data_IF_610803840081
#
_entry.id   IF_610803840081
#
_cell.length_a   1.000
_cell.length_b   1.000
_cell.length_c   1.000
_cell.angle_alpha   90.00
_cell.angle_beta   90.00
_cell.angle_gamma   90.00
#
_symmetry.space_group_name_H-M   'P 1'
#
loop_
_entity.id
_entity.type
_entity.pdbx_description
1 polymer ?
#
# COMPACT_ATOMS: atom_id res chain seq x y z
N UNK A 1 6.60 15.94 10.93
CA UNK A 1 5.15 14.80 11.54
C UNK A 1 3.97 15.25 10.62
N UNK A 2 3.09 14.58 9.46
CA UNK A 2 1.58 14.96 9.01
C UNK A 2 0.94 14.18 8.99
N UNK A 3 1.18 12.97 9.81
CA UNK A 3 -0.05 12.32 10.09
C UNK A 3 -0.02 12.31 11.62
N UNK A 4 -1.55 12.52 12.36
CA UNK A 4 -1.90 11.93 13.35
C UNK A 4 -1.94 10.68 14.26
N UNK A 5 -1.08 11.05 15.71
CA UNK A 5 -0.69 9.70 16.21
C UNK A 5 -2.19 8.67 16.48
N UNK A 6 -2.36 7.97 17.17
CA UNK A 6 -2.74 6.96 17.85
C UNK A 6 -2.70 6.60 19.03
N UNK A 7 -3.29 7.02 20.16
CA UNK A 7 -3.38 6.91 21.71
C UNK A 7 -4.17 5.82 22.04
N UNK A 8 -3.50 4.37 22.66
CA UNK A 8 -4.50 3.47 23.29
C UNK A 8 -3.82 3.23 24.70
N UNK A 9 -4.72 3.65 25.73
CA UNK A 9 -4.22 2.53 27.09
C UNK A 9 -2.80 3.41 27.71
N UNK A 10 -2.18 4.72 27.61
CA UNK A 10 -1.34 5.51 28.25
C UNK A 10 0.05 4.87 27.14
N UNK A 11 -0.57 4.55 25.35
CA UNK A 11 0.90 4.29 24.50
C UNK A 11 0.17 5.70 23.01
N UNK A 12 1.35 5.89 22.45
CA UNK A 12 1.22 6.68 21.77
C UNK A 12 1.91 5.89 20.68
N UNK A 13 1.02 6.03 19.05
CA UNK A 13 1.76 5.30 18.06
C UNK A 13 1.53 6.43 16.91
N UNK A 14 3.12 6.50 16.67
CA UNK A 14 3.34 7.36 15.56
C UNK A 14 4.06 7.08 14.50
N UNK A 15 3.56 6.95 13.45
CA UNK A 15 4.33 6.76 11.63
C UNK A 15 5.03 7.62 11.24
N UNK A 16 5.81 7.24 10.58
CA UNK A 16 6.60 8.33 9.67
C UNK A 16 6.68 8.41 8.51
N UNK A 17 5.79 9.41 8.04
CA UNK A 17 5.65 9.54 6.57
C UNK A 17 6.37 9.54 5.51
N UNK A 18 7.60 9.62 5.60
CA UNK A 18 8.66 10.02 4.42
C UNK A 18 9.01 8.76 3.63
N UNK A 19 8.04 8.58 2.47
CA UNK A 19 8.89 6.91 1.34
C UNK A 19 9.75 7.86 0.37
N UNK A 20 9.63 9.34 -0.16
CA UNK A 20 10.21 10.07 -1.44
C UNK A 20 11.64 10.63 -0.89
N UNK A 21 11.83 10.11 0.63
CA UNK A 21 13.23 10.76 1.23
C UNK A 21 14.06 10.02 1.20
N UNK A 22 14.22 8.76 0.54
CA UNK A 22 15.34 7.98 0.13
C UNK A 22 15.82 7.24 1.92
N UNK A 23 15.11 7.36 2.53
CA UNK A 23 14.61 6.68 4.08
C UNK A 23 14.81 5.23 4.33
N UNK A 24 15.71 4.48 5.37
CA UNK A 24 15.78 3.16 5.38
C UNK A 24 14.63 2.68 5.85
N UNK A 25 13.27 2.56 5.19
CA UNK A 25 12.02 2.17 5.47
C UNK A 25 11.45 3.46 6.51
N UNK A 26 9.86 2.91 6.54
CA UNK A 26 8.86 3.48 7.61
C UNK A 26 9.30 2.94 9.24
N UNK A 27 8.85 3.97 9.39
CA UNK A 27 9.02 3.79 11.25
C UNK A 27 7.70 3.31 11.80
N UNK A 28 6.83 2.68 12.54
CA UNK A 28 6.31 2.89 13.47
C UNK A 28 6.81 2.11 14.94
N UNK A 29 6.75 3.78 15.88
CA UNK A 29 7.13 3.77 17.24
C UNK A 29 6.25 3.84 17.96
N UNK A 30 6.23 2.90 19.04
CA UNK A 30 4.93 2.85 20.22
C UNK A 30 5.82 3.89 21.39
N UNK A 31 5.36 4.70 21.59
CA UNK A 31 5.95 5.50 23.31
C UNK A 31 4.87 5.56 24.34
N UNK A 32 5.43 5.80 25.56
CA UNK A 32 4.41 5.86 26.59
C UNK A 32 4.36 7.52 26.32
N UNK A 33 2.72 7.22 26.46
CA UNK A 33 2.15 8.84 26.20
C UNK A 33 2.46 9.72 28.10
N UNK A 34 2.64 9.37 28.92
CA UNK A 34 3.38 10.28 29.96
C UNK A 34 4.29 10.77 29.81
N UNK A 35 5.68 9.39 29.52
CA UNK A 35 6.98 9.44 30.10
C UNK A 35 7.71 10.03 28.53
N UNK A 36 7.15 9.87 27.10
CA UNK A 36 7.98 10.11 25.79
C UNK A 36 8.74 8.71 25.97
N UNK A 37 8.91 8.07 26.97
CA UNK A 37 9.92 6.95 26.38
C UNK A 37 9.36 5.75 25.51
N UNK A 38 10.13 5.23 24.26
CA UNK A 38 10.15 4.15 23.39
C UNK A 38 9.65 3.15 24.09
N UNK A 39 8.85 2.42 23.37
CA UNK A 39 8.20 0.70 23.75
C UNK A 39 8.47 0.55 22.83
N UNK A 40 8.70 0.50 21.85
CA UNK A 40 9.30 -0.40 20.86
C UNK A 40 9.00 0.36 19.12
N UNK A 41 10.08 0.28 18.22
CA UNK A 41 9.96 0.76 17.18
C UNK A 41 9.72 -0.52 16.22
N UNK A 42 8.71 -0.31 14.75
CA UNK A 42 9.28 -1.42 14.01
C UNK A 42 9.22 -0.99 12.62
N UNK A 43 9.83 -1.55 12.27
CA UNK A 43 10.59 -0.61 10.47
C UNK A 43 9.60 -1.65 9.41
N UNK A 44 8.86 -0.78 8.74
CA UNK A 44 8.21 -1.33 7.15
C UNK A 44 9.04 -1.87 6.26
N UNK A 45 10.45 -1.59 6.52
CA UNK A 45 11.66 -1.96 5.41
C UNK A 45 12.54 -2.64 6.26
N UNK A 46 12.80 -3.73 6.53
CA UNK A 46 13.94 -4.83 7.74
C UNK A 46 14.84 -4.32 6.69
N UNK A 47 16.19 -4.04 7.77
CA UNK A 47 17.31 -3.11 6.59
C UNK A 47 18.33 -4.64 7.49
N UNK A 48 18.01 -5.60 8.43
CA UNK A 48 19.09 -6.69 8.58
C UNK A 48 18.22 -7.50 9.05
N UNK A 49 18.94 -8.70 9.74
CA UNK A 49 18.73 -9.66 10.22
C UNK A 49 17.86 -9.56 11.84
N UNK A 50 18.21 -8.27 12.84
CA UNK A 50 17.63 -7.68 13.90
C UNK A 50 16.11 -7.22 13.42
N UNK A 51 16.05 -6.99 12.84
CA UNK A 51 14.31 -6.00 12.23
C UNK A 51 13.69 -7.47 11.80
N UNK A 52 12.43 -7.16 12.36
CA UNK A 52 11.26 -7.69 12.34
C UNK A 52 10.92 -8.01 11.01
N UNK A 53 10.81 -9.21 10.50
CA UNK A 53 10.16 -9.51 9.22
C UNK A 53 11.64 -9.40 7.93
N UNK A 54 12.48 -9.61 8.32
CA UNK A 54 13.91 -9.73 7.83
C UNK A 54 14.29 -11.26 7.15
N UNK A 55 13.60 -12.48 7.78
CA UNK A 55 14.08 -13.41 6.66
C UNK A 55 12.80 -13.62 5.43
N UNK A 56 11.63 -12.95 5.55
CA UNK A 56 10.21 -12.97 4.66
C UNK A 56 11.04 -11.88 3.81
N UNK A 57 11.80 -10.65 3.96
CA UNK A 57 11.95 -9.67 3.09
C UNK A 57 13.03 -9.64 2.43
N UNK A 58 14.03 -10.09 2.82
CA UNK A 58 15.45 -10.33 2.27
C UNK A 58 15.75 -10.93 1.01
N UNK A 59 14.92 -11.28 0.48
CA UNK A 59 15.01 -12.34 -0.77
C UNK A 59 14.22 -10.87 -1.88
N UNK A 60 13.06 -10.17 -1.36
CA UNK A 60 12.55 -9.51 -1.88
C UNK A 60 13.04 -8.05 -2.59
N UNK A 61 14.21 -7.81 -1.96
CA UNK A 61 15.28 -6.54 -2.65
C UNK A 61 16.47 -7.23 -3.32
N UNK A 62 16.65 -6.80 -4.66
CA UNK A 62 17.99 -7.03 -5.01
C UNK A 62 18.89 -6.27 -4.83
N UNK A 63 19.07 -5.07 -3.89
CA UNK A 63 20.38 -4.43 -3.23
C UNK A 63 19.57 -3.86 -2.05
N UNK A 64 21.00 -3.17 -1.24
CA UNK A 64 21.28 -2.48 -0.01
C UNK A 64 20.07 -1.26 0.04
N UNK A 65 19.75 -0.89 -1.14
CA UNK A 65 19.01 0.25 -1.40
C UNK A 65 17.28 0.14 -1.22
N UNK A 66 17.20 -0.37 0.29
CA UNK A 66 16.18 -0.17 0.91
C UNK A 66 15.06 0.59 1.68
N UNK A 67 14.48 1.48 0.30
CA UNK A 67 13.93 2.84 1.05
C UNK A 67 12.24 2.84 0.97
N UNK A 68 11.49 3.95 1.13
CA UNK A 68 10.27 3.93 1.12
C UNK A 68 9.26 3.69 2.58
N UNK A 69 8.58 2.93 2.27
CA UNK A 69 7.22 2.64 3.16
C UNK A 69 6.97 3.24 4.12
N UNK A 70 6.62 4.52 4.42
CA UNK A 70 6.25 5.28 5.00
C UNK A 70 4.93 4.93 5.20
N UNK A 71 4.46 5.83 6.65
CA UNK A 71 3.14 5.61 6.73
C UNK A 71 2.28 6.89 7.25
N UNK A 72 1.53 7.37 6.35
CA UNK A 72 0.97 8.48 5.85
C UNK A 72 -0.35 8.55 6.86
N UNK A 73 -0.95 7.51 7.54
CA UNK A 73 -2.13 7.44 7.65
C UNK A 73 -2.48 7.04 8.88
N UNK A 74 -2.90 7.73 10.25
CA UNK A 74 -3.22 6.87 11.61
C UNK A 74 -3.64 5.27 11.50
N UNK A 75 -2.71 4.62 12.20
CA UNK A 75 -2.59 3.01 12.76
C UNK A 75 -4.29 3.07 13.11
N UNK A 76 -4.86 1.81 12.85
CA UNK A 76 -6.12 1.12 13.51
C UNK A 76 -5.83 0.49 14.65
N UNK A 77 -6.08 0.13 15.86
CA UNK A 77 -6.64 -0.53 16.86
C UNK A 77 -7.27 -1.23 17.41
N UNK A 78 -7.37 -2.80 17.56
CA UNK A 78 -8.14 -3.81 18.15
C UNK A 78 -7.45 -4.44 19.80
N UNK A 79 -8.67 -3.11 20.37
CA UNK A 79 -7.96 -3.35 21.97
C UNK A 79 -8.16 -4.49 22.54
N UNK A 80 -9.35 -5.43 21.68
CA UNK A 80 -9.97 -6.55 22.24
C UNK A 80 -9.07 -7.66 21.84
N UNK A 81 -8.30 -7.25 20.59
CA UNK A 81 -7.34 -8.44 20.28
C UNK A 81 -6.16 -8.25 20.63
N UNK A 82 -5.80 -6.96 21.23
CA UNK A 82 -4.48 -6.90 21.11
C UNK A 82 -4.03 -6.35 19.88
N UNK A 83 -4.25 -6.16 19.00
CA UNK A 83 -3.59 -5.81 17.63
C UNK A 83 -3.69 -4.28 17.20
N UNK A 84 -2.46 -3.77 16.57
CA UNK A 84 -2.32 -2.65 15.66
C UNK A 84 -2.07 -2.61 14.60
N UNK A 85 -2.94 -1.87 13.30
CA UNK A 85 -2.59 -2.38 12.15
C UNK A 85 -2.46 -0.74 11.32
N UNK A 86 -1.94 -1.13 10.40
CA UNK A 86 -1.52 0.36 9.34
C UNK A 86 -0.94 -0.08 8.16
N UNK A 87 -0.79 0.59 7.46
CA UNK A 87 -0.50 0.66 5.77
C UNK A 87 0.80 1.09 5.68
N UNK A 88 1.78 0.64 4.78
CA UNK A 88 2.84 1.13 4.52
C UNK A 88 3.05 1.42 3.32
N UNK A 89 3.37 2.60 2.97
CA UNK A 89 3.66 3.07 1.16
C UNK A 89 4.33 3.09 0.39
N UNK A 90 4.45 3.51 -0.70
CA UNK A 90 5.56 2.91 -1.98
C UNK A 90 6.66 3.06 -1.40
N UNK A 91 7.75 1.93 -2.11
CA UNK A 91 9.13 2.17 -2.08
C UNK A 91 9.53 3.11 -3.38
N UNK A 92 11.21 3.75 -2.75
CA UNK A 92 12.33 4.26 -3.38
C UNK A 92 13.19 3.81 -3.61
N UNK A 93 13.42 4.44 -4.70
CA UNK A 93 13.40 6.04 -5.77
C UNK A 93 11.68 5.51 -6.28
N UNK A 94 10.81 6.08 -6.74
CA UNK A 94 9.55 6.16 -6.90
C UNK A 94 8.94 5.53 -8.29
N UNK A 95 9.81 6.35 -9.37
CA UNK A 95 9.31 5.62 -10.53
C UNK A 95 11.02 5.20 -11.63
N UNK A 96 11.98 4.64 -11.08
CA UNK A 96 13.00 4.00 -11.19
C UNK A 96 13.17 2.80 -10.40
N UNK A 97 12.54 1.56 -11.14
CA UNK A 97 12.66 0.15 -10.29
C UNK A 97 14.09 -0.61 -10.37
N UNK A 98 15.06 0.03 -11.49
CA UNK A 98 16.36 -0.53 -11.55
C UNK A 98 17.33 -1.09 -10.20
N UNK A 99 17.39 -0.20 -9.18
CA UNK A 99 18.11 -0.45 -8.17
C UNK A 99 16.96 -1.17 -7.20
N UNK A 100 16.24 -1.59 -7.25
CA UNK A 100 15.38 -2.37 -6.30
C UNK A 100 14.48 -3.14 -6.72
N UNK A 101 15.06 -4.45 -7.68
CA UNK A 101 14.00 -5.29 -8.40
C UNK A 101 13.95 -6.29 -7.17
N UNK A 102 12.58 -7.25 -7.50
CA UNK A 102 11.87 -7.66 -6.74
C UNK A 102 10.53 -6.77 -6.45
N UNK A 103 9.87 -7.40 -5.04
CA UNK A 103 8.49 -7.58 -4.54
C UNK A 103 8.69 -6.31 -3.79
N UNK A 104 9.44 -5.62 -3.36
CA UNK A 104 10.21 -4.40 -2.31
C UNK A 104 9.37 -4.71 -1.31
N UNK A 105 8.74 -6.32 -0.19
CA UNK A 105 8.94 -5.73 1.32
C UNK A 105 8.86 -4.81 2.12
N UNK A 106 8.09 -4.46 3.15
CA UNK A 106 6.96 -4.62 2.85
C UNK A 106 5.89 -3.16 2.31
N UNK A 107 6.69 -2.63 1.37
CA UNK A 107 5.88 -1.52 0.71
C UNK A 107 4.37 -2.05 0.26
N UNK A 108 3.88 -0.87 0.51
CA UNK A 108 2.40 -1.00 -0.15
C UNK A 108 1.64 -2.46 0.77
N UNK A 109 1.76 -2.61 1.88
CA UNK A 109 1.03 -3.48 2.65
C UNK A 109 0.45 -2.67 3.68
N UNK A 110 -0.25 -3.99 4.01
CA UNK A 110 -1.36 -3.55 5.30
C UNK A 110 -0.59 -4.68 6.21
N UNK A 111 -0.04 -4.03 7.16
CA UNK A 111 0.47 -4.72 8.04
C UNK A 111 0.07 -4.96 9.72
N UNK A 112 -0.26 -6.11 10.63
CA UNK A 112 -0.53 -5.75 12.01
C UNK A 112 0.44 -6.24 12.66
N UNK A 113 0.67 -5.40 13.66
CA UNK A 113 1.56 -6.07 14.86
C UNK A 113 0.71 -6.07 16.31
N UNK A 114 1.31 -6.83 17.09
CA UNK A 114 0.90 -6.86 18.46
C UNK A 114 1.27 -5.62 18.99
N UNK A 115 0.06 -5.53 19.97
CA UNK A 115 0.44 -3.80 19.98
C UNK A 115 0.97 -3.29 21.36
N UNK A 116 1.55 -4.41 21.97
CA UNK A 116 1.97 -4.17 23.55
C UNK A 116 3.87 -4.55 23.02
N UNK A 117 4.33 -5.49 22.01
CA UNK A 117 5.21 -6.01 21.91
C UNK A 117 5.90 -5.53 20.51
N UNK A 118 5.11 -4.84 19.47
CA UNK A 118 5.44 -4.72 18.14
C UNK A 118 5.82 -5.94 17.26
N UNK A 119 5.63 -7.42 17.70
CA UNK A 119 6.09 -8.20 16.77
C UNK A 119 4.98 -8.35 15.60
N UNK A 120 5.86 -8.48 14.56
CA UNK A 120 4.87 -9.01 13.40
C UNK A 120 4.15 -10.44 13.34
N UNK A 121 2.31 -9.72 13.23
CA UNK A 121 1.77 -11.14 13.05
C UNK A 121 1.66 -11.40 11.74
N UNK A 122 0.82 -10.29 10.59
CA UNK A 122 0.77 -10.81 9.34
C UNK A 122 0.91 -9.28 8.66
N UNK A 123 0.77 -9.85 7.63
CA UNK A 123 0.83 -8.96 6.33
C UNK A 123 0.36 -9.25 5.44
N UNK A 124 0.00 -7.83 4.22
CA UNK A 124 -0.45 -8.26 3.17
C UNK A 124 -0.14 -7.34 2.10
N UNK A 125 0.97 -7.68 1.04
CA UNK A 125 1.20 -6.48 0.21
C UNK A 125 0.05 -6.26 -1.21
N UNK A 126 -0.39 -5.38 -1.03
CA UNK A 126 -1.48 -4.83 -2.31
C UNK A 126 -0.73 -4.53 -3.77
N UNK A 127 0.60 -4.36 -3.84
CA UNK A 127 0.93 -4.01 -5.33
C UNK A 127 2.43 -4.31 -4.85
N UNK A 128 3.14 -5.01 -5.85
CA UNK A 128 4.30 -5.20 -5.86
C UNK A 128 5.17 -4.83 -7.03
N UNK A 129 6.61 -4.50 -6.39
CA UNK A 129 7.28 -3.87 -7.17
C UNK A 129 6.49 -2.10 -7.95
N UNK A 130 6.65 -1.34 -6.81
CA UNK A 130 5.64 -0.01 -7.19
C UNK A 130 6.79 0.20 -8.03
N UNK A 131 6.56 1.08 -9.40
CA UNK A 131 7.44 2.01 -9.99
C UNK A 131 6.01 3.36 -9.95
N UNK A 132 4.98 3.24 -9.89
CA UNK A 132 4.30 4.60 -10.31
C UNK A 132 3.47 5.54 -9.36
N UNK A 133 4.66 5.19 -7.75
CA UNK A 133 4.11 5.97 -6.71
C UNK A 133 2.43 5.93 -5.95
N UNK A 134 2.39 4.69 -6.33
CA UNK A 134 1.02 3.81 -5.94
C UNK A 134 0.55 3.59 -4.76
N UNK A 135 1.12 4.79 -3.61
CA UNK A 135 0.70 4.31 -2.39
C UNK A 135 -0.40 3.75 -1.86
N UNK A 136 0.09 2.46 -0.84
CA UNK A 136 -1.61 2.40 0.09
C UNK A 136 -1.90 2.97 1.19
N UNK A 137 -2.54 3.93 0.76
CA UNK A 137 -2.66 5.64 2.19
C UNK A 137 -3.82 5.57 2.12
N UNK A 138 -4.88 5.21 2.00
CA UNK A 138 -6.69 5.26 2.71
C UNK A 138 -6.81 4.06 3.96
N UNK A 139 -7.23 4.08 4.96
CA UNK A 139 -7.19 3.47 6.37
C UNK A 139 -5.95 2.79 6.89
N UNK A 140 -5.71 1.93 7.24
CA UNK A 140 -6.74 0.63 7.17
C UNK A 140 -8.22 0.91 8.24
N UNK A 141 -9.40 0.52 7.52
CA UNK A 141 -10.66 0.67 8.50
C UNK A 141 -10.90 -0.63 9.27
N UNK A 142 -11.46 -0.98 10.57
CA UNK A 142 -11.83 -2.50 10.99
C UNK A 142 -13.43 -2.09 10.91
N UNK A 143 -14.02 -3.48 10.37
CA UNK A 143 -15.34 -4.01 10.44
C UNK A 143 -15.81 -5.11 10.67
N UNK A 144 -16.85 -4.83 11.16
CA UNK A 144 -17.38 -6.76 11.43
C UNK A 144 -19.10 -6.12 10.83
N UNK A 145 -19.45 -7.41 9.85
CA UNK A 145 -20.36 -7.75 9.46
C UNK A 145 -20.41 -9.06 9.48
N UNK A 146 -22.13 -9.13 9.26
CA UNK A 146 -22.60 -10.80 9.53
C UNK A 146 -22.67 -11.45 8.30
N UNK A 147 -22.19 -12.53 7.67
CA UNK A 147 -22.63 -13.25 6.48
C UNK A 147 -22.89 -14.25 7.01
N UNK A 148 -24.25 -15.21 6.65
CA UNK A 148 -24.66 -16.40 6.61
C UNK A 148 -24.68 -16.51 8.14
N UNK A 149 -25.23 -15.91 9.03
CA UNK A 149 -25.29 -15.64 10.05
C UNK A 149 -23.71 -16.02 11.06
N UNK A 150 -22.58 -16.10 10.18
CA UNK A 150 -20.95 -15.45 10.87
C UNK A 150 -20.68 -14.31 11.03
N UNK A 151 -20.06 -13.70 12.24
CA UNK A 151 -19.42 -12.42 12.04
C UNK A 151 -18.10 -12.41 11.36
N UNK A 152 -17.64 -11.85 10.23
CA UNK A 152 -16.49 -11.43 9.71
C UNK A 152 -16.23 -10.26 10.04
N UNK A 153 -14.40 -10.57 11.14
CA UNK A 153 -13.89 -9.71 11.73
C UNK A 153 -13.26 -8.91 10.73
N UNK A 154 -13.35 -7.98 9.72
CA UNK A 154 -12.66 -7.51 9.08
C UNK A 154 -11.87 -6.09 9.06
N UNK A 155 -11.02 -6.09 8.03
CA UNK A 155 -10.10 -4.96 8.07
C UNK A 155 -9.76 -3.80 6.33
N UNK A 156 -10.32 -3.19 6.45
CA UNK A 156 -10.47 -2.84 4.84
C UNK A 156 -8.85 -1.32 4.77
N UNK A 157 -8.17 -1.29 3.32
CA UNK A 157 -7.15 -0.89 3.05
C UNK A 157 -7.91 0.20 1.52
N UNK A 158 -7.61 1.04 1.46
CA UNK A 158 -7.73 1.36 -0.17
C UNK A 158 -6.17 2.03 -0.72
N UNK A 159 -6.06 2.43 -1.63
CA UNK A 159 -4.77 3.04 -1.88
C UNK A 159 -5.10 3.78 -3.47
N UNK A 160 -3.73 3.95 -3.76
CA UNK A 160 -4.14 4.49 -5.19
C UNK A 160 -3.68 4.02 -6.70
N UNK A 161 -4.03 2.31 -6.29
CA UNK A 161 -4.48 1.15 -7.67
C UNK A 161 -5.88 1.34 -7.63
N UNK A 162 -6.94 1.90 -7.03
CA UNK A 162 -8.06 2.02 -7.26
C UNK A 162 -9.14 0.85 -6.99
N UNK A 163 -8.54 -0.05 -5.98
CA UNK A 163 -9.24 -1.39 -5.52
C UNK A 163 -9.15 -1.20 -3.96
N UNK A 164 -10.55 -1.94 -3.43
CA UNK A 164 -10.19 -1.70 -2.04
C UNK A 164 -10.15 -3.29 -1.55
N UNK A 165 -8.98 -3.37 -0.88
CA UNK A 165 -8.31 -5.12 0.09
C UNK A 165 -9.06 -4.83 1.10
N UNK A 166 -9.94 -5.94 0.94
CA UNK A 166 -10.25 -6.58 2.44
C UNK A 166 -10.00 -8.09 3.06
N UNK A 167 -9.75 -7.91 4.05
CA UNK A 167 -9.24 -8.90 5.01
C UNK A 167 -9.85 -9.42 6.38
N UNK A 168 -9.58 -10.73 6.43
CA UNK A 168 -9.75 -10.90 7.97
C UNK A 168 -8.91 -10.39 8.82
N UNK A 169 -9.23 -9.11 9.50
CA UNK A 169 -8.27 -9.00 10.41
C UNK A 169 -7.13 -9.33 11.68
N UNK A 170 -8.10 -10.56 11.93
CA UNK A 170 -7.21 -12.09 12.34
C UNK A 170 -6.13 -12.57 12.36
N UNK A 171 -6.46 -12.78 10.77
CA UNK A 171 -5.93 -13.82 10.04
C UNK A 171 -4.66 -13.29 8.77
N UNK A 172 -5.04 -12.40 8.57
CA UNK A 172 -4.48 -11.26 7.20
C UNK A 172 -5.34 -12.15 6.12
N UNK A 173 -5.86 -12.83 5.81
CA UNK A 173 -6.48 -13.82 4.75
C UNK A 173 -7.89 -13.24 4.20
N UNK A 174 -7.32 -12.82 2.66
CA UNK A 174 -8.73 -12.37 1.94
C UNK A 174 -10.40 -12.44 2.34
N UNK A 175 -11.34 -11.92 2.52
CA UNK A 175 -12.37 -12.13 2.64
C UNK A 175 -13.00 -12.36 1.91
N UNK A 176 -12.47 -12.09 0.26
CA UNK A 176 -13.17 -12.89 -0.59
C UNK A 176 -11.86 -12.40 -1.58
N UNK A 177 -12.02 -13.53 -2.90
CA UNK A 177 -10.33 -13.69 -3.51
C UNK A 177 -9.85 -12.86 -3.98
N UNK A 178 -8.42 -12.63 -4.00
CA UNK A 178 -7.51 -11.83 -4.73
C UNK A 178 -6.64 -12.31 -5.38
N UNK A 179 -6.58 -12.34 -6.84
CA UNK A 179 -5.95 -12.92 -7.80
C UNK A 179 -4.85 -11.93 -8.32
N UNK A 180 -3.54 -13.01 -8.15
CA UNK A 180 -2.23 -12.63 -9.58
C UNK A 180 -2.68 -12.59 -10.38
N UNK A 181 -2.84 -11.23 -11.55
CA UNK A 181 -3.43 -10.76 -12.77
C UNK A 181 -2.25 -10.09 -13.47
N UNK A 182 -1.98 -10.55 -14.77
CA UNK A 182 -0.94 -10.56 -15.47
C UNK A 182 -1.11 -8.74 -15.73
N UNK A 183 0.05 -7.90 -15.79
CA UNK A 183 0.32 -6.66 -16.48
C UNK A 183 1.06 -6.61 -17.18
N UNK A 184 0.92 -5.32 -17.96
CA UNK A 184 2.15 -5.28 -18.92
C UNK A 184 3.15 -4.63 -18.48
N UNK A 185 4.34 -5.62 -18.89
CA UNK A 185 5.84 -5.11 -18.38
C UNK A 185 6.63 -4.91 -19.22
N UNK A 186 6.48 -4.85 -20.25
CA UNK A 186 7.23 -4.27 -21.54
C UNK A 186 8.35 -2.72 -21.14
N UNK A 187 8.95 -2.31 -20.87
CA UNK A 187 9.65 -1.18 -20.59
C UNK A 187 10.85 -1.29 -21.37
N UNK A 188 11.33 0.08 -21.58
CA UNK A 188 12.43 0.77 -21.80
C UNK A 188 13.21 1.25 -20.85
N UNK A 189 13.27 1.17 -19.71
CA UNK A 189 14.25 1.51 -18.48
C UNK A 189 15.12 0.90 -18.49
N UNK A 190 16.36 0.78 -18.49
CA UNK A 190 17.49 0.46 -18.34
C UNK A 190 17.67 -0.72 -17.11
N UNK A 191 17.63 -2.22 -17.18
CA UNK A 191 17.75 -2.55 -16.01
C UNK A 191 16.92 -2.89 -15.28
N UNK A 192 15.68 -2.30 -15.21
CA UNK A 192 13.99 -2.26 -14.75
C UNK A 192 13.70 -3.87 -15.16
N UNK A 193 12.85 -4.72 -13.58
CA UNK A 193 12.39 -5.62 -14.00
C UNK A 193 11.00 -5.63 -13.43
N UNK A 194 10.36 -5.11 -14.24
CA UNK A 194 8.78 -5.18 -13.53
C UNK A 194 8.09 -5.97 -13.33
N UNK A 195 7.09 -5.78 -12.22
CA UNK A 195 6.59 -7.41 -11.98
C UNK A 195 5.57 -7.95 -12.74
N UNK A 196 5.47 -9.50 -13.10
CA UNK A 196 4.32 -9.45 -13.83
C UNK A 196 3.05 -9.52 -13.90
N UNK A 197 2.39 -9.69 -12.15
CA UNK A 197 1.40 -9.52 -12.11
C UNK A 197 0.90 -8.51 -11.03
N UNK A 198 -0.28 -8.33 -10.57
CA UNK A 198 -0.38 -7.63 -9.54
C UNK A 198 -2.15 -8.43 -9.09
N UNK A 199 -1.91 -8.52 -7.44
CA UNK A 199 -2.86 -8.87 -6.88
C UNK A 199 -4.18 -7.77 -6.71
N UNK A 200 -5.44 -8.31 -7.47
CA UNK A 200 -6.56 -7.73 -8.25
C UNK A 200 -8.02 -8.58 -7.11
N UNK A 201 -8.22 -7.75 -6.64
CA UNK A 201 -9.51 -8.02 -5.33
C UNK A 201 -10.74 -8.37 -5.95
N UNK A 202 -11.30 -9.51 -5.86
CA UNK A 202 -12.40 -10.09 -6.44
C UNK A 202 -13.48 -10.07 -5.35
N UNK A 203 -14.92 -9.78 -5.90
CA UNK A 203 -16.41 -10.14 -5.11
C UNK A 203 -16.41 -10.77 -4.56
N UNK A 204 -17.33 -11.10 -3.49
CA UNK A 204 -17.97 -12.32 -2.90
C UNK A 204 -18.88 -13.85 -4.08
N UNK A 205 -19.15 -12.59 -5.20
CA UNK A 205 -19.21 -13.86 -6.45
C UNK A 205 -18.18 -14.23 -7.32
N UNK A 206 -16.93 -14.23 -7.02
CA UNK A 206 -15.88 -14.30 -7.90
C UNK A 206 -15.88 -13.52 -9.33
N UNK A 207 -16.41 -12.52 -9.10
CA UNK A 207 -16.18 -11.34 -9.90
C UNK A 207 -15.23 -10.08 -9.79
N UNK A 208 -14.34 -10.01 -10.41
CA UNK A 208 -12.94 -9.16 -10.44
C UNK A 208 -13.62 -7.35 -10.40
N UNK A 209 -12.83 -7.41 -8.58
CA UNK A 209 -13.52 -5.61 -8.15
C UNK A 209 -13.68 -4.69 -9.62
N UNK A 210 -14.74 -4.10 -9.63
CA UNK A 210 -14.69 -2.71 -10.50
C UNK A 210 -13.63 -1.95 -10.01
N UNK A 211 -13.01 -1.67 -10.61
CA UNK A 211 -11.74 0.38 -9.57
C UNK A 211 -12.98 0.76 -9.81
N UNK A 212 -13.06 1.41 -8.50
CA UNK A 212 -13.23 2.63 -8.39
C UNK A 212 -13.12 4.15 -8.97
N UNK A 213 -11.86 3.88 -9.78
CA UNK A 213 -11.51 5.36 -10.18
C UNK A 213 -11.51 4.66 -11.91
N UNK A 214 -10.93 5.78 -13.02
CA UNK A 214 -10.59 5.43 -14.24
C UNK A 214 -8.93 4.58 -13.95
N UNK A 215 -9.22 3.38 -14.65
CA UNK A 215 -7.89 2.72 -15.24
C UNK A 215 -7.74 2.41 -16.28
N UNK A 216 -7.74 3.69 -17.19
CA UNK A 216 -7.74 4.06 -18.72
C UNK A 216 -7.99 5.50 -18.75
N UNK A 217 -7.01 6.60 -19.24
CA UNK A 217 -7.04 7.87 -19.64
C UNK A 217 -7.96 8.03 -20.52
N UNK A 218 -9.24 9.02 -20.38
CA UNK A 218 -9.55 9.40 -21.84
C UNK A 218 -9.09 10.71 -22.12
N UNK A 219 -8.49 10.73 -23.02
CA UNK A 219 -7.80 11.42 -23.68
C UNK A 219 -8.57 12.03 -25.27
N UNK A 220 -8.91 13.25 -25.16
CA UNK A 220 -9.63 13.49 -26.44
C UNK A 220 -8.62 14.45 -27.46
N UNK A 221 -7.66 14.99 -27.30
CA UNK A 221 -7.02 15.58 -28.10
C UNK A 221 -6.48 14.17 -28.91
N UNK A 222 -6.32 14.26 -30.07
CA UNK A 222 -5.99 13.07 -31.47
C UNK A 222 -4.47 12.58 -31.36
N UNK A 223 -3.78 14.09 -31.06
CA UNK A 223 -2.16 13.76 -31.09
C UNK A 223 -1.66 13.30 -29.52
N UNK A 224 -2.64 13.53 -28.55
CA UNK A 224 -2.62 12.54 -27.43
C UNK A 224 -2.76 11.07 -26.93
N UNK A 225 -4.19 10.64 -27.75
CA UNK A 225 -4.63 9.40 -27.90
C UNK A 225 -3.59 8.20 -27.79
N UNK A 226 -2.92 8.16 -28.67
CA UNK A 226 -1.66 7.01 -29.31
C UNK A 226 -0.85 6.99 -27.94
N UNK A 227 -1.11 7.67 -26.87
CA UNK A 227 0.02 7.79 -25.36
C UNK A 227 -0.61 7.26 -24.73
N UNK A 228 -1.83 6.65 -24.48
CA UNK A 228 -2.75 6.57 -23.69
C UNK A 228 -2.37 4.69 -23.57
N UNK A 229 -2.54 4.79 -22.32
CA UNK A 229 -2.16 2.82 -21.98
C UNK A 229 -2.75 3.23 -20.54
N UNK A 230 -2.92 1.62 -20.59
CA UNK A 230 -3.97 1.18 -19.43
C UNK A 230 -3.33 0.94 -18.13
N UNK A 231 -4.44 0.87 -16.70
CA UNK A 231 -3.61 1.43 -15.61
C UNK A 231 -1.95 -0.18 -15.59
N UNK A 232 -1.79 0.43 -14.58
CA UNK A 232 -0.25 -0.45 -14.51
C UNK A 232 0.55 -0.78 -15.65
N UNK A 233 0.96 0.08 -16.98
CA UNK A 233 1.88 -0.19 -17.72
C UNK A 233 2.92 0.71 -17.38
N UNK A 234 3.86 0.54 -17.48
CA UNK A 234 5.47 0.86 -16.81
C UNK A 234 5.98 1.60 -17.93
N UNK A 235 6.48 2.67 -16.81
CA UNK A 235 7.79 3.60 -17.68
C UNK A 235 8.71 3.50 -18.33
N UNK A 236 8.18 4.42 -19.69
CA UNK A 236 9.59 4.51 -20.72
C UNK A 236 10.24 5.81 -20.46
N UNK A 237 11.20 5.71 -21.42
CA UNK A 237 12.61 6.04 -21.39
C UNK A 237 12.16 7.31 -22.86
N UNK A 238 11.99 6.34 -23.84
CA UNK A 238 12.22 6.91 -25.65
C UNK A 238 10.74 7.73 -25.64
N UNK A 239 9.60 7.50 -24.98
CA UNK A 239 8.15 7.73 -25.08
C UNK A 239 7.96 8.26 -23.76
N UNK A 240 6.65 9.23 -23.59
CA UNK A 240 5.95 9.36 -22.85
C UNK A 240 4.64 8.72 -23.00
N UNK A 241 4.31 8.19 -21.65
CA UNK A 241 2.80 7.48 -21.96
C UNK A 241 1.71 8.22 -21.01
N UNK A 242 0.42 8.07 -20.69
CA UNK A 242 -0.46 8.71 -20.10
C UNK A 242 -0.68 7.48 -20.00
N UNK A 243 -0.90 7.50 -18.49
CA UNK A 243 -1.45 6.17 -17.62
C UNK A 243 -2.32 6.95 -16.55
N UNK A 244 -3.92 5.71 -16.24
CA UNK A 244 -4.79 6.54 -15.24
C UNK A 244 -5.08 5.19 -14.33
N UNK A 245 -4.90 5.06 -12.65
CA UNK A 245 -4.84 6.54 -12.41
C UNK A 245 -3.52 7.40 -12.10
N UNK A 246 -3.46 8.75 -11.85
CA UNK A 246 -2.63 8.96 -11.46
C UNK A 246 -1.66 9.56 -10.12
N UNK A 247 -0.83 10.10 -10.17
CA UNK A 247 0.21 10.16 -8.75
C UNK A 247 -0.89 10.26 -7.93
N UNK A 248 -1.67 11.04 -8.14
CA UNK A 248 -3.05 11.67 -6.69
C UNK A 248 -4.17 10.09 -6.55
N UNK A 249 -3.34 8.78 -7.26
CA UNK A 249 -4.60 7.85 -6.96
C UNK A 249 -5.88 7.86 -7.28
N UNK A 250 -6.28 6.36 -7.01
CA UNK A 250 -8.20 6.65 -6.90
C UNK A 250 -8.31 6.97 -5.71
N UNK A 251 -7.40 6.64 -4.29
CA UNK A 251 -7.68 6.83 -2.68
C UNK A 251 -6.37 7.64 -2.70
N UNK A 252 -6.85 8.77 -1.92
CA UNK A 252 -5.03 9.21 -1.25
C UNK A 252 -5.89 9.38 0.08
N UNK A 253 -4.95 10.32 0.77
CA UNK A 253 -5.02 10.28 2.78
C UNK A 253 -6.61 10.59 2.92
N UNK A 254 -7.55 10.89 2.38
CA UNK A 254 -8.26 10.70 2.74
C UNK A 254 -9.04 9.47 3.17
N UNK A 255 -9.09 9.59 4.97
CA UNK A 255 -9.54 8.53 5.22
C UNK A 255 -11.16 7.97 4.25
N UNK A 256 -11.34 6.35 4.30
CA UNK A 256 -12.72 5.86 4.49
C UNK A 256 -13.33 6.30 5.48
N UNK A 257 -14.69 5.49 5.29
CA UNK A 257 -15.38 5.12 6.55
C UNK A 257 -16.67 4.23 6.04
N UNK A 258 -17.08 3.48 7.12
CA UNK A 258 -18.17 2.75 7.01
C UNK A 258 -19.43 2.67 8.02
N UNK A 259 -20.39 1.92 7.42
CA UNK A 259 -21.58 2.44 7.94
C UNK A 259 -22.24 0.64 8.07
N UNK A 260 -22.24 0.96 9.96
CA UNK A 260 -23.23 -0.53 10.06
C UNK A 260 -24.19 -0.81 9.60
N UNK A 261 -24.87 0.27 9.04
CA UNK A 261 -26.50 -0.03 9.17
C UNK A 261 -26.61 -0.06 7.57
N UNK A 262 -25.66 0.44 6.71
CA UNK A 262 -25.75 -0.21 5.34
C UNK A 262 -24.77 -1.59 4.42
N UNK A 263 -24.05 -1.33 5.99
CA UNK A 263 -23.04 -2.48 4.97
C UNK A 263 -21.55 -1.95 4.04
N UNK A 264 -21.48 -0.77 4.12
CA UNK A 264 -21.32 -0.25 2.90
C UNK A 264 -19.71 0.75 3.34
N UNK A 265 -18.47 0.60 2.58
CA UNK A 265 -17.15 1.63 2.68
C UNK A 265 -17.62 2.50 2.08
N UNK A 266 -17.47 3.60 2.19
CA UNK A 266 -17.37 4.86 1.56
C UNK A 266 -16.23 5.60 1.22
N UNK A 267 -15.62 5.94 -0.12
CA UNK A 267 -14.31 6.24 0.11
C UNK A 267 -14.44 7.93 -0.72
N UNK A 268 -13.49 8.54 -0.66
CA UNK A 268 -13.22 9.42 -1.25
C UNK A 268 -12.43 9.13 -2.57
N UNK A 269 -13.43 9.02 -4.17
CA UNK A 269 -12.29 8.37 -5.28
C UNK A 269 -12.28 9.86 -5.56
N UNK A 270 -10.72 9.68 -6.40
CA UNK A 270 -10.66 10.89 -7.58
C UNK A 270 -10.03 9.96 -9.12
N UNK A 271 -10.74 11.03 -9.80
CA UNK A 271 -10.36 10.68 -11.28
C UNK A 271 -9.43 11.44 -11.96
N UNK A 272 -7.75 10.84 -12.35
CA UNK A 272 -6.85 11.74 -12.70
C UNK A 272 -6.25 11.04 -13.32
N UNK A 273 -5.09 11.63 -14.46
CA UNK A 273 -4.41 10.49 -15.63
C UNK A 273 -2.96 11.75 -15.58
N UNK A 274 -1.67 10.77 -15.60
CA UNK A 274 -0.75 11.58 -15.70
C UNK A 274 0.34 11.09 -16.47
N UNK A 275 1.39 11.32 -16.86
CA UNK A 275 2.58 10.73 -17.68
C UNK A 275 4.14 11.20 -17.11
N UNK A 276 5.00 10.28 -16.95
CA UNK A 276 6.49 10.60 -16.43
C UNK A 276 7.46 9.98 -17.57
N UNK A 277 8.38 10.62 -17.75
CA UNK A 277 9.23 10.35 -18.37
C UNK A 277 10.67 9.84 -17.51
N UNK A 278 11.26 8.09 -17.46
CA UNK A 278 12.25 7.93 -16.74
C UNK A 278 13.33 8.59 -17.23
N UNK A 279 14.72 9.36 -16.01
CA UNK A 279 15.72 9.93 -16.95
C UNK A 279 16.59 9.12 -15.69
N UNK A 280 16.72 7.47 -16.32
CA UNK A 280 17.98 7.19 -15.24
C UNK A 280 19.17 8.43 -14.63
N UNK A 281 19.75 8.29 -13.81
CA UNK A 281 20.70 8.70 -13.40
C UNK A 281 21.56 7.66 -13.01
N UNK A 282 23.07 7.85 -13.89
CA UNK A 282 24.28 6.36 -13.74
C UNK A 282 24.53 6.78 -12.67
#
# INVERSE_FOLDING_TARGET
MTNPPTYQDGTLYVGLPFSDSLLPGGLLVAVNGATGLIKWVFNTIPQGPRDAGWEISKDTWSSQERYGGGIWTQPAVDADAGRIYFNAANPSPNYDGSSRKGTNLFTNAIIALDIETGELEWYFQTLHHDIWDWDLVSGPILFDVVVDGRTVKGIASLGKTCYAYMLNRETGEPINPIVETAVPTTTDVPGDEVWPTQPIPYTSRGIPQQPFCATYPRVTDPALVPRARQSFHPHQVNEFVIVAPGVGGGANYGSPSFSPRTGLLYATGKNDAWSINVRPVG
#
